data_IF_454913521854
#
_entry.id   IF_454913521854
#
_cell.length_a   1.000
_cell.length_b   1.000
_cell.length_c   1.000
_cell.angle_alpha   90.00
_cell.angle_beta   90.00
_cell.angle_gamma   90.00
#
_symmetry.space_group_name_H-M   'P 1'
#
loop_
_entity.id
_entity.type
_entity.pdbx_description
1 polymer ?
#
# COMPACT_ATOMS: atom_id res chain seq x y z
N UNK A 1 -13.75 -2.17 -8.69
CA UNK A 1 -13.96 -3.54 -9.04
C UNK A 1 -14.43 -4.05 -7.89
N UNK A 2 -14.85 -5.28 -7.68
CA UNK A 2 -15.56 -6.16 -6.26
C UNK A 2 -13.97 -6.69 -6.38
N UNK A 3 -13.81 -6.76 -4.72
CA UNK A 3 -12.61 -7.37 -4.73
C UNK A 3 -12.82 -9.01 -4.57
N UNK A 4 -13.99 -9.11 -4.55
CA UNK A 4 -14.50 -10.78 -4.05
C UNK A 4 -14.38 -11.71 -5.40
N UNK A 5 -15.64 -10.75 -6.00
CA UNK A 5 -15.93 -11.31 -7.56
C UNK A 5 -14.76 -11.05 -8.79
N UNK A 6 -14.18 -10.22 -8.33
CA UNK A 6 -13.57 -9.40 -9.37
C UNK A 6 -13.71 -8.92 -10.68
N UNK A 7 -15.19 -8.41 -10.28
CA UNK A 7 -15.80 -7.92 -11.43
C UNK A 7 -15.71 -6.78 -11.22
N UNK A 8 -16.02 -5.70 -12.50
CA UNK A 8 -16.05 -4.39 -12.76
C UNK A 8 -17.74 -4.14 -12.30
N UNK A 9 -17.86 -3.56 -11.17
CA UNK A 9 -19.44 -2.94 -11.05
C UNK A 9 -19.68 -1.50 -11.22
N UNK A 10 -18.73 -0.70 -11.51
CA UNK A 10 -19.07 0.82 -12.31
C UNK A 10 -17.61 1.01 -12.74
N UNK A 11 -17.59 2.34 -13.85
CA UNK A 11 -16.77 3.11 -13.11
C UNK A 11 -16.80 4.67 -13.44
N UNK A 12 -16.28 5.42 -13.13
CA UNK A 12 -16.46 6.91 -13.97
C UNK A 12 -16.12 7.83 -14.57
N UNK A 13 -15.90 8.29 -15.07
CA UNK A 13 -15.04 9.44 -16.27
C UNK A 13 -15.24 10.48 -15.69
N UNK A 14 -14.47 11.49 -15.66
CA UNK A 14 -14.42 13.22 -15.55
C UNK A 14 -13.06 13.72 -16.50
N UNK A 15 -13.64 14.28 -16.98
CA UNK A 15 -12.69 15.13 -17.74
C UNK A 15 -12.28 16.63 -17.31
N UNK A 16 -10.76 17.31 -17.47
CA UNK A 16 -10.25 18.52 -17.15
C UNK A 16 -11.26 19.45 -18.17
N UNK A 17 -11.80 20.64 -17.31
CA UNK A 17 -13.00 21.66 -18.14
C UNK A 17 -13.94 21.29 -17.80
N UNK A 18 -14.55 20.04 -17.52
CA UNK A 18 -15.71 19.69 -16.83
C UNK A 18 -16.15 20.88 -15.93
N UNK A 19 -15.25 19.74 -14.87
CA UNK A 19 -15.11 20.25 -13.46
C UNK A 19 -13.36 20.86 -12.92
N UNK A 20 -14.14 22.30 -12.35
CA UNK A 20 -12.46 22.44 -11.65
C UNK A 20 -11.84 21.90 -9.97
N UNK A 21 -10.47 21.65 -10.36
CA UNK A 21 -10.38 21.18 -8.86
C UNK A 21 -9.57 19.53 -8.80
N UNK A 22 -9.77 18.70 -7.96
CA UNK A 22 -9.34 17.29 -7.92
C UNK A 22 -10.21 16.55 -8.70
N UNK A 23 -10.03 16.36 -10.08
CA UNK A 23 -10.79 15.23 -10.51
C UNK A 23 -10.91 13.78 -10.23
N UNK A 24 -10.02 13.23 -9.39
CA UNK A 24 -10.26 11.74 -8.90
C UNK A 24 -10.55 12.29 -7.86
N UNK A 25 -10.57 12.65 -6.92
CA UNK A 25 -11.91 12.75 -6.13
C UNK A 25 -13.14 12.66 -6.08
N UNK A 26 -13.63 13.73 -7.01
CA UNK A 26 -14.59 13.98 -8.00
C UNK A 26 -15.34 12.84 -8.61
N UNK A 27 -14.68 12.10 -8.98
CA UNK A 27 -14.89 11.06 -9.91
C UNK A 27 -15.23 9.59 -9.00
N UNK A 28 -14.27 9.82 -7.52
CA UNK A 28 -14.75 8.85 -6.62
C UNK A 28 -16.44 9.17 -6.10
N UNK A 29 -16.14 10.36 -5.25
CA UNK A 29 -17.57 11.12 -4.74
C UNK A 29 -18.46 10.59 -6.10
N UNK A 30 -18.66 10.60 -7.18
CA UNK A 30 -19.83 10.47 -7.85
C UNK A 30 -20.01 8.81 -8.03
N UNK A 31 -18.93 7.98 -8.36
CA UNK A 31 -18.91 6.89 -8.20
C UNK A 31 -19.54 5.98 -6.97
N UNK A 32 -19.32 6.47 -5.36
CA UNK A 32 -19.82 6.63 -4.59
C UNK A 32 -21.34 6.32 -4.27
N UNK A 33 -21.63 7.79 -4.59
CA UNK A 33 -23.02 8.69 -4.68
C UNK A 33 -23.95 7.52 -5.68
N UNK A 34 -23.41 7.10 -6.50
CA UNK A 34 -24.31 6.20 -7.60
C UNK A 34 -23.99 4.85 -7.31
N UNK A 35 -23.06 3.98 -6.92
CA UNK A 35 -23.53 3.01 -5.95
C UNK A 35 -24.34 2.51 -4.43
N UNK A 36 -24.16 4.28 -3.87
CA UNK A 36 -25.10 3.89 -2.90
C UNK A 36 -26.50 4.38 -3.75
N UNK A 37 -27.03 5.04 -4.42
CA UNK A 37 -27.92 5.20 -4.45
C UNK A 37 -29.16 4.64 -5.44
N UNK A 38 -28.42 4.25 -6.18
CA UNK A 38 -28.69 3.68 -7.29
C UNK A 38 -28.74 2.30 -7.23
N UNK A 39 -27.86 1.04 -7.02
CA UNK A 39 -27.02 0.20 -6.59
C UNK A 39 -27.89 -0.37 -5.44
N UNK A 40 -28.19 0.38 -4.27
CA UNK A 40 -28.37 0.00 -2.99
C UNK A 40 -27.11 -0.24 -2.35
N UNK A 41 -26.02 -0.40 -2.99
CA UNK A 41 -24.44 -1.31 -2.62
C UNK A 41 -24.11 -0.54 -0.91
N UNK A 42 -23.37 -1.54 -0.31
CA UNK A 42 -23.05 -0.84 1.14
C UNK A 42 -21.82 -1.35 0.50
N UNK A 43 -20.78 -0.09 1.04
CA UNK A 43 -19.51 -0.41 0.59
C UNK A 43 -19.06 -0.71 2.20
N UNK A 44 -18.39 -1.71 2.43
CA UNK A 44 -17.53 -2.04 3.71
C UNK A 44 -15.90 -1.37 3.70
N UNK A 45 -15.66 -1.81 2.65
CA UNK A 45 -13.97 -1.64 2.65
C UNK A 45 -13.91 -1.14 1.19
N UNK A 46 -12.73 0.19 1.29
CA UNK A 46 -12.86 0.73 -0.44
C UNK A 46 -10.94 1.15 -0.20
N UNK A 47 -10.55 0.35 -1.18
CA UNK A 47 -9.00 0.29 -1.51
C UNK A 47 -9.01 1.20 -2.46
N UNK A 48 -8.12 2.23 -2.25
CA UNK A 48 -7.50 3.34 -3.51
C UNK A 48 -5.98 3.32 -3.46
N UNK A 49 -5.34 4.44 -3.91
CA UNK A 49 -4.10 4.37 -4.12
C UNK A 49 -4.10 5.53 -2.94
N UNK A 50 -2.90 6.09 -2.45
CA UNK A 50 -2.67 7.24 -1.42
C UNK A 50 -3.18 8.42 -1.79
N UNK A 51 -4.08 8.82 -2.53
CA UNK A 51 -4.87 10.24 -2.75
C UNK A 51 -4.89 11.31 -1.84
N UNK A 52 -3.75 12.15 -1.33
CA UNK A 52 -4.65 12.80 -0.10
C UNK A 52 -5.92 13.42 -0.23
N UNK A 53 -6.66 14.25 -1.44
CA UNK A 53 -7.94 14.39 -1.64
C UNK A 53 -9.14 13.01 -1.23
N UNK A 54 -8.74 12.02 -2.00
CA UNK A 54 -9.93 10.61 -2.12
C UNK A 54 -10.05 10.43 -0.14
N UNK A 55 -8.41 10.26 0.93
CA UNK A 55 -8.70 9.81 1.54
C UNK A 55 -9.02 11.15 3.11
N UNK A 56 -9.01 12.67 2.17
CA UNK A 56 -9.72 13.22 3.20
C UNK A 56 -11.14 13.09 3.05
N UNK A 57 -11.62 13.09 2.31
CA UNK A 57 -13.48 13.18 1.41
C UNK A 57 -13.73 11.99 2.48
N UNK A 58 -13.12 10.31 2.08
CA UNK A 58 -13.60 9.26 2.72
C UNK A 58 -13.87 9.18 4.32
N UNK A 59 -12.54 10.18 5.05
CA UNK A 59 -12.62 10.21 6.40
C UNK A 59 -13.64 11.24 6.54
N UNK A 60 -13.85 11.84 6.02
CA UNK A 60 -14.97 12.98 6.35
C UNK A 60 -16.17 12.90 6.21
N UNK A 61 -16.44 11.77 4.84
CA UNK A 61 -18.06 12.12 4.51
C UNK A 61 -18.65 10.24 4.29
N UNK A 62 -17.53 9.22 4.44
CA UNK A 62 -17.97 8.41 4.42
C UNK A 62 -17.09 6.93 5.79
N UNK A 63 -16.82 7.88 7.38
CA UNK A 63 -16.54 7.33 8.32
C UNK A 63 -16.56 6.01 8.41
N UNK A 64 -17.81 5.35 7.93
CA UNK A 64 -17.94 3.80 8.13
C UNK A 64 -17.30 3.15 7.36
N UNK A 65 -16.90 3.66 6.55
CA UNK A 65 -16.15 2.61 5.06
C UNK A 65 -14.55 2.54 5.67
N UNK A 66 -14.07 1.11 5.75
CA UNK A 66 -12.97 0.97 6.14
C UNK A 66 -12.21 1.13 4.67
N UNK A 67 -10.87 2.34 4.75
CA UNK A 67 -10.01 2.95 3.64
C UNK A 67 -8.96 1.80 3.80
N UNK A 68 -8.54 1.53 3.06
CA UNK A 68 -7.30 0.38 2.52
C UNK A 68 -6.63 1.06 1.64
N UNK A 69 -5.30 0.92 1.54
CA UNK A 69 -4.34 1.14 0.77
C UNK A 69 -3.51 0.41 -0.05
N UNK A 70 -3.35 -0.03 -1.22
CA UNK A 70 -2.64 -0.85 -1.70
C UNK A 70 -1.28 -1.01 -1.33
N UNK A 71 -0.85 -2.14 -0.68
CA UNK A 71 0.41 -2.50 -0.07
C UNK A 71 1.60 -3.26 -1.08
N UNK A 72 1.10 -2.93 -2.37
CA UNK A 72 2.05 -3.16 -3.23
C UNK A 72 2.62 -1.68 -3.39
N UNK A 73 1.80 -0.71 -3.82
CA UNK A 73 2.51 0.37 -3.85
C UNK A 73 3.09 1.23 -2.47
N UNK A 74 3.02 0.70 -1.48
CA UNK A 74 3.35 1.11 -0.06
C UNK A 74 4.85 0.35 0.01
N UNK A 75 4.99 -0.81 -0.34
CA UNK A 75 6.35 -1.45 -0.29
C UNK A 75 6.93 -0.96 -1.72
N UNK A 76 6.58 -0.50 -3.13
CA UNK A 76 7.34 0.34 -4.08
C UNK A 76 7.76 1.17 -3.45
N UNK A 77 6.63 1.75 -2.36
CA UNK A 77 7.21 3.32 -1.72
C UNK A 77 8.74 3.41 -1.28
N UNK A 78 8.14 2.59 -0.22
CA UNK A 78 9.57 2.28 0.38
C UNK A 78 11.06 1.75 -0.27
N UNK A 79 10.81 1.18 -0.95
CA UNK A 79 12.26 0.71 -1.38
C UNK A 79 12.57 1.79 -2.01
N UNK A 80 11.68 2.79 -3.04
CA UNK A 80 12.26 4.28 -3.89
C UNK A 80 13.12 4.99 -2.49
N UNK A 81 12.88 4.68 -0.87
CA UNK A 81 13.06 6.07 0.19
C UNK A 81 14.23 5.02 0.12
N UNK A 82 14.94 3.61 0.05
CA UNK A 82 16.17 3.01 0.35
C UNK A 82 17.24 3.64 -0.74
N UNK A 83 16.71 4.36 -1.95
CA UNK A 83 18.07 3.78 -2.69
C UNK A 83 18.77 5.24 -2.94
N UNK A 84 18.78 6.16 -1.79
CA UNK A 84 20.15 6.89 -1.35
C UNK A 84 20.67 6.22 -0.67
N UNK A 85 20.12 5.23 0.38
CA UNK A 85 21.38 4.61 0.91
C UNK A 85 22.38 4.05 0.23
N UNK A 86 22.08 3.42 -1.28
CA UNK A 86 22.77 2.39 -1.60
C UNK A 86 24.53 2.69 -2.04
N UNK A 87 24.80 4.43 -2.04
CA UNK A 87 25.94 4.70 -2.45
C UNK A 87 26.62 5.15 -0.80
N UNK A 88 25.48 5.82 0.33
CA UNK A 88 26.44 6.71 1.16
C UNK A 88 26.54 5.33 2.65
N UNK A 89 25.28 4.48 2.11
CA UNK A 89 25.60 3.57 3.39
C UNK A 89 24.95 2.19 3.00
N UNK A 90 25.92 1.82 2.26
CA UNK A 90 25.52 0.15 1.28
C UNK A 90 25.20 -1.08 2.24
N UNK A 91 25.90 -1.03 3.64
CA UNK A 91 26.08 -2.04 4.84
C UNK A 91 24.04 -1.86 4.85
N UNK A 92 23.88 -0.57 5.33
CA UNK A 92 22.10 -0.49 5.90
C UNK A 92 21.14 -0.88 4.24
N UNK A 93 21.65 -0.30 2.80
CA UNK A 93 21.21 -0.66 2.22
C UNK A 93 20.89 -2.25 1.76
N UNK A 94 21.94 -3.15 2.25
CA UNK A 94 21.66 -4.47 2.04
C UNK A 94 20.38 -5.40 2.60
N UNK A 95 20.06 -4.31 3.84
CA UNK A 95 19.12 -5.08 4.56
C UNK A 95 17.24 -5.03 3.72
N UNK A 96 17.21 -4.23 2.79
CA UNK A 96 16.27 -3.60 1.87
C UNK A 96 15.44 -4.63 1.24
N UNK A 97 16.10 -5.63 1.30
CA UNK A 97 15.34 -7.02 0.79
C UNK A 97 14.31 -7.66 2.18
N UNK A 98 15.03 -7.90 3.40
CA UNK A 98 14.85 -8.41 4.62
C UNK A 98 13.67 -7.52 5.09
N UNK A 99 13.81 -5.98 5.03
CA UNK A 99 12.77 -5.40 5.74
C UNK A 99 11.19 -5.40 4.37
N UNK A 100 11.47 -5.23 3.08
CA UNK A 100 10.91 -5.36 2.54
C UNK A 100 9.48 -6.94 2.62
N UNK A 101 10.20 -7.70 3.09
CA UNK A 101 9.66 -9.21 3.28
C UNK A 101 8.77 -9.21 4.60
N UNK A 102 9.63 -8.23 5.50
CA UNK A 102 9.14 -8.10 6.87
C UNK A 102 8.20 -7.37 6.62
N UNK A 103 8.07 -6.53 6.18
CA UNK A 103 6.97 -5.24 5.94
C UNK A 103 5.23 -6.45 5.25
N UNK A 104 5.68 -7.23 4.37
CA UNK A 104 4.71 -8.24 3.94
C UNK A 104 4.36 -9.17 5.06
N UNK A 105 5.49 -9.73 5.86
CA UNK A 105 4.66 -10.58 6.58
C UNK A 105 4.20 -9.57 7.77
N UNK A 106 4.71 -8.37 8.49
CA UNK A 106 4.10 -7.62 9.40
C UNK A 106 2.72 -7.48 8.71
N UNK A 107 1.93 -7.05 7.84
CA UNK A 107 0.67 -6.91 7.26
C UNK A 107 0.05 -8.47 7.14
N UNK A 108 1.05 -9.21 6.95
CA UNK A 108 0.10 -10.49 6.73
C UNK A 108 -0.27 -11.12 8.51
N UNK A 109 0.51 -11.16 9.02
CA UNK A 109 0.52 -11.22 10.32
C UNK A 109 -0.47 -10.10 11.44
N UNK A 110 -0.89 -9.20 11.16
CA UNK A 110 -1.67 -8.23 11.90
C UNK A 110 -2.94 -8.62 12.01
N UNK A 111 -3.23 -9.31 11.86
CA UNK A 111 -4.68 -9.66 12.06
C UNK A 111 -6.33 -9.13 11.78
N UNK A 112 -5.50 -7.98 10.60
CA UNK A 112 -6.48 -6.85 10.81
C UNK A 112 -6.40 -5.56 11.49
N UNK A 113 -5.59 -5.58 12.73
CA UNK A 113 -5.26 -4.38 13.48
C UNK A 113 -3.83 -3.60 13.47
N UNK A 114 -4.11 -2.48 12.94
CA UNK A 114 -3.01 -1.42 12.42
C UNK A 114 -2.29 -0.86 13.37
N UNK A 115 -2.74 -1.24 14.64
CA UNK A 115 -1.53 -0.56 15.97
C UNK A 115 -0.80 -1.73 15.65
N UNK A 116 -0.77 -2.76 15.58
CA UNK A 116 0.04 -4.30 16.13
C UNK A 116 0.77 -4.25 14.44
N UNK A 117 0.23 -3.81 13.05
CA UNK A 117 1.00 -3.90 11.63
C UNK A 117 2.34 -2.91 11.85
N UNK A 118 2.10 -1.64 12.76
CA UNK A 118 3.14 -0.53 13.20
C UNK A 118 3.95 -1.15 13.99
N UNK A 119 3.51 -2.15 15.36
CA UNK A 119 4.34 -2.22 16.00
C UNK A 119 5.61 -3.58 15.38
N UNK A 120 5.29 -4.39 14.97
CA UNK A 120 5.66 -5.44 14.07
C UNK A 120 6.53 -4.86 12.91
N UNK A 121 6.02 -3.95 12.06
CA UNK A 121 7.24 -3.63 10.85
C UNK A 121 8.36 -2.82 12.03
N UNK A 122 8.47 -1.85 12.64
CA UNK A 122 9.22 -1.17 13.56
C UNK A 122 9.97 -2.26 14.46
N UNK A 123 9.14 -3.91 14.72
CA UNK A 123 10.25 -4.84 15.67
C UNK A 123 11.15 -5.15 14.50
N UNK A 124 11.67 -4.37 13.14
CA UNK A 124 12.77 -4.73 12.38
C UNK A 124 13.61 -4.30 12.52
N UNK A 125 13.88 -2.94 13.36
CA UNK A 125 14.95 -2.43 13.93
C UNK A 125 15.50 -3.22 15.14
N UNK A 126 15.55 -3.57 15.79
CA UNK A 126 15.70 -5.03 16.58
C UNK A 126 16.14 -5.79 16.03
N UNK A 127 15.74 -6.52 15.29
CA UNK A 127 16.35 -7.71 14.10
C UNK A 127 17.20 -7.31 13.63
N UNK A 128 17.80 -5.98 13.06
CA UNK A 128 18.70 -5.85 12.45
C UNK A 128 20.18 -5.57 13.19
N UNK A 129 19.65 -4.85 14.10
CA UNK A 129 20.64 -4.91 15.94
C UNK A 129 21.23 -6.00 16.59
N UNK A 130 20.68 -7.51 15.84
CA UNK A 130 21.16 -8.31 16.41
C UNK A 130 19.91 -8.79 17.66
N UNK A 131 19.28 -7.72 17.80
CA UNK A 131 18.49 -7.68 19.28
C UNK A 131 16.73 -8.83 18.82
N UNK A 132 16.92 -9.80 19.45
CA UNK A 132 16.22 -10.72 19.24
C UNK A 132 15.08 -10.73 20.42
N UNK A 133 15.41 -10.26 21.43
CA UNK A 133 14.25 -9.97 22.62
C UNK A 133 14.31 -8.76 22.99
N UNK A 134 13.20 -7.82 23.38
CA UNK A 134 13.17 -6.57 23.91
C UNK A 134 11.88 -6.21 24.88
N UNK A 135 11.66 -5.71 25.23
CA UNK A 135 10.79 -4.94 26.50
C UNK A 135 9.57 -4.08 25.87
N UNK A 136 8.84 -3.93 25.57
CA UNK A 136 8.05 -2.09 25.41
C UNK A 136 6.95 -2.41 26.04
N UNK A 137 6.34 -1.34 26.49
CA UNK A 137 4.96 -1.44 27.60
C UNK A 137 5.25 -2.56 28.80
N UNK A 138 6.12 -3.06 29.29
CA UNK A 138 6.24 -4.29 29.96
C UNK A 138 5.72 -5.24 29.85
N UNK A 139 5.46 -5.38 28.60
CA UNK A 139 5.78 -6.95 27.62
C UNK A 139 6.81 -7.01 27.00
N UNK A 140 7.26 -8.55 27.23
CA UNK A 140 8.56 -9.08 26.88
C UNK A 140 7.59 -9.10 25.09
N UNK A 141 8.45 -8.90 24.43
CA UNK A 141 8.28 -8.93 22.81
C UNK A 141 9.86 -9.66 22.27
N UNK A 142 9.51 -11.05 21.54
CA UNK A 142 10.58 -11.88 20.83
C UNK A 142 10.69 -11.54 19.26
N UNK A 143 11.28 -11.98 18.52
CA UNK A 143 11.04 -12.56 17.03
C UNK A 143 10.41 -13.45 16.61
N UNK A 144 9.64 -13.45 16.06
CA UNK A 144 8.69 -14.39 15.87
C UNK A 144 9.31 -15.16 14.37
N UNK A 145 10.25 -15.80 14.42
CA UNK A 145 11.26 -16.80 14.10
C UNK A 145 11.81 -17.57 14.22
N UNK A 146 12.41 -18.56 14.07
CA UNK A 146 13.31 -19.91 15.17
C UNK A 146 14.62 -19.22 15.29
N UNK A 147 14.92 -19.75 16.51
CA UNK A 147 16.03 -19.19 16.70
C UNK A 147 17.68 -19.36 15.61
N UNK A 148 18.18 -18.54 14.71
CA UNK A 148 18.68 -18.31 14.09
C UNK A 148 20.18 -19.51 14.17
N UNK A 149 20.55 -19.78 13.34
CA UNK A 149 21.74 -20.81 13.32
C UNK A 149 23.43 -19.60 13.74
N UNK A 150 24.00 -20.56 14.14
CA UNK A 150 25.65 -20.12 14.42
C UNK A 150 26.43 -19.38 13.19
N UNK A 151 25.57 -19.76 11.83
CA UNK A 151 26.09 -19.63 10.29
C UNK A 151 25.34 -18.64 10.18
N UNK A 152 23.97 -18.37 9.97
CA UNK A 152 23.52 -17.35 10.15
C UNK A 152 23.73 -15.86 10.64
N UNK A 153 23.66 -15.81 11.71
CA UNK A 153 24.61 -14.97 13.27
C UNK A 153 25.34 -14.46 12.38
N UNK A 154 27.02 -15.51 11.86
CA UNK A 154 28.10 -14.51 11.90
C UNK A 154 27.68 -14.47 10.35
N UNK A 155 27.04 -15.00 9.19
CA UNK A 155 26.71 -14.65 7.96
C UNK A 155 26.11 -12.96 8.00
N UNK A 156 25.29 -12.94 8.45
CA UNK A 156 24.21 -11.29 8.62
C UNK A 156 25.14 -10.28 8.66
N UNK A 157 25.41 -9.60 8.10
CA UNK A 157 25.92 -7.80 8.66
C UNK A 157 24.84 -7.22 9.25
N UNK A 158 25.50 -7.23 10.82
CA UNK A 158 24.17 -6.38 11.33
C UNK A 158 24.77 -4.92 12.13
N UNK A 159 23.57 -4.16 11.89
CA UNK A 159 24.18 -2.74 12.16
C UNK A 159 24.07 -2.53 13.72
N UNK A 160 25.00 -2.01 13.95
CA UNK A 160 25.49 -1.24 15.55
C UNK A 160 24.28 -0.37 15.44
N UNK A 161 23.46 -0.41 16.59
CA UNK A 161 22.67 0.92 16.46
C UNK A 161 23.41 2.56 16.68
N UNK A 162 24.68 2.64 17.13
CA UNK A 162 25.09 4.03 17.33
C UNK A 162 25.87 4.29 15.74
N UNK A 163 25.77 3.48 14.81
CA UNK A 163 26.28 3.80 13.37
C UNK A 163 25.10 4.99 12.92
N UNK A 164 26.23 5.72 12.16
CA UNK A 164 25.32 6.50 11.34
C UNK A 164 24.43 5.78 9.94
N UNK A 165 24.94 4.61 9.60
CA UNK A 165 24.44 3.64 8.98
C UNK A 165 22.71 3.00 9.41
N UNK A 166 22.89 2.97 10.58
CA UNK A 166 21.14 2.55 11.26
C UNK A 166 20.57 3.47 11.37
N UNK A 167 21.36 5.27 11.58
CA UNK A 167 20.49 6.60 12.09
C UNK A 167 19.80 7.07 10.82
N UNK A 168 20.22 6.80 9.56
CA UNK A 168 19.62 6.93 8.20
C UNK A 168 18.80 5.94 7.87
N UNK A 169 18.96 4.13 7.96
CA UNK A 169 18.22 3.46 8.18
C UNK A 169 16.87 4.05 8.71
N UNK A 170 17.13 4.01 10.54
CA UNK A 170 15.64 4.23 11.22
C UNK A 170 15.02 4.91 11.05
N UNK A 171 15.84 6.59 10.23
CA UNK A 171 15.01 7.40 9.86
C UNK A 171 14.14 7.45 8.84
N UNK A 172 14.45 6.46 8.01
CA UNK A 172 13.21 5.83 6.85
C UNK A 172 12.14 5.06 7.83
N UNK A 173 12.33 3.69 7.84
CA UNK A 173 11.44 3.32 8.83
C UNK A 173 10.13 3.92 10.22
N UNK A 174 11.07 4.68 10.82
CA UNK A 174 10.30 5.73 11.71
C UNK A 174 9.80 6.46 10.85
N UNK A 175 9.54 6.89 9.70
CA UNK A 175 8.79 8.30 9.18
C UNK A 175 7.77 8.24 9.42
N UNK A 176 7.02 9.45 10.06
CA UNK A 176 5.24 9.70 10.20
C UNK A 176 4.36 9.39 9.20
N UNK A 177 4.79 9.72 8.12
CA UNK A 177 3.88 9.32 7.08
C UNK A 177 3.56 8.11 6.42
N UNK A 178 5.19 7.31 6.75
CA UNK A 178 5.18 6.12 6.26
C UNK A 178 3.88 4.83 7.76
N UNK A 179 4.59 5.15 8.82
CA UNK A 179 3.64 4.62 9.92
C UNK A 179 2.49 4.76 9.55
N UNK A 180 1.72 5.93 9.77
CA UNK A 180 0.63 6.55 9.40
C UNK A 180 -0.06 6.01 8.20
N UNK A 181 0.26 5.62 7.27
CA UNK A 181 -0.34 4.70 5.99
C UNK A 181 0.14 3.07 6.35
N UNK A 182 1.20 2.76 6.89
CA UNK A 182 0.75 1.48 7.84
C UNK A 182 -0.44 0.85 8.09
N UNK A 183 -1.39 2.02 8.71
CA UNK A 183 -2.38 1.67 9.68
C UNK A 183 -3.41 1.70 8.34
N UNK A 184 -3.60 1.82 7.10
CA UNK A 184 -4.13 1.88 5.90
C UNK A 184 -4.29 0.53 5.21
N UNK A 185 -2.70 -0.36 5.96
CA UNK A 185 -2.81 -1.99 5.06
C UNK A 185 -3.07 -2.96 5.67
N UNK A 186 -4.01 -3.01 6.53
CA UNK A 186 -4.29 -4.05 7.91
C UNK A 186 -4.70 -5.18 7.25
N UNK A 187 -5.60 -5.05 6.59
CA UNK A 187 -6.57 -6.01 5.79
C UNK A 187 -5.72 -6.84 4.45
N UNK A 188 -4.33 -6.69 3.76
CA UNK A 188 -3.91 -7.26 3.51
C UNK A 188 -4.53 -7.66 1.70
N UNK A 189 -5.18 -6.01 1.73
CA UNK A 189 -5.39 -6.08 0.09
C UNK A 189 -4.88 -5.50 -1.20
N UNK A 190 -4.87 -6.14 -2.44
CA UNK A 190 -3.91 -5.33 -3.59
C UNK A 190 -5.14 -5.24 -4.27
N UNK A 191 -4.74 -4.54 -5.71
CA UNK A 191 -4.80 -3.78 -6.52
C UNK A 191 -4.61 -4.74 -8.04
N UNK A 192 -4.13 -5.97 -7.47
CA UNK A 192 -3.45 -6.83 -8.65
C UNK A 192 -4.36 -7.17 -9.80
N UNK A 193 -5.48 -8.20 -9.55
CA UNK A 193 -6.65 -7.28 -10.63
C UNK A 193 -6.78 -6.66 -11.56
N UNK A 194 -7.29 -5.26 -10.46
CA UNK A 194 -7.87 -4.07 -11.20
C UNK A 194 -6.53 -3.60 -12.21
N UNK A 195 -4.98 -4.02 -11.97
CA UNK A 195 -3.81 -3.70 -12.76
C UNK A 195 -3.87 -4.57 -13.84
N UNK A 196 -4.02 -6.03 -13.47
CA UNK A 196 -4.50 -6.91 -15.33
C UNK A 196 -5.10 -6.54 -15.71
N UNK A 197 -6.54 -6.07 -15.48
CA UNK A 197 -7.44 -5.70 -16.07
C UNK A 197 -6.72 -4.25 -17.05
N UNK A 198 -6.34 -3.33 -16.39
CA UNK A 198 -5.73 -2.42 -17.15
C UNK A 198 -4.91 -2.50 -17.92
N UNK A 199 -4.04 -3.60 -17.89
CA UNK A 199 -2.81 -3.75 -18.86
C UNK A 199 -3.48 -4.67 -19.69
N UNK A 200 -4.69 -5.38 -19.65
CA UNK A 200 -5.41 -6.20 -21.09
C UNK A 200 -5.54 -4.82 -21.62
N UNK A 201 -6.65 -3.97 -21.12
CA UNK A 201 -7.52 -2.62 -22.22
C UNK A 201 -6.12 -1.89 -22.61
N UNK A 202 -4.88 -2.04 -21.99
CA UNK A 202 -3.73 -1.32 -22.88
C UNK A 202 -3.21 -2.06 -24.02
N UNK A 203 -3.61 -3.25 -23.91
CA UNK A 203 -2.55 -4.33 -24.97
C UNK A 203 -3.82 -4.06 -26.70
N UNK A 204 -5.34 -3.49 -26.26
CA UNK A 204 -6.03 -3.09 -27.50
C UNK A 204 -6.13 -1.74 -27.93
N UNK A 205 -6.05 -1.00 -26.84
CA UNK A 205 -6.00 0.54 -26.64
C UNK A 205 -4.67 0.92 -26.22
N UNK A 206 -3.88 1.52 -26.36
CA UNK A 206 -2.75 2.15 -26.07
C UNK A 206 -3.48 3.40 -25.84
N UNK A 207 -2.61 4.31 -24.70
CA UNK A 207 -2.58 5.51 -24.13
C UNK A 207 -2.29 6.57 -24.84
N UNK A 208 -1.39 6.39 -25.72
CA UNK A 208 -0.26 7.19 -27.00
C UNK A 208 -1.72 7.77 -28.41
N UNK A 209 -2.80 6.81 -27.67
CA UNK A 209 -4.44 7.34 -28.62
C UNK A 209 -5.22 8.44 -28.05
N UNK A 210 -5.65 9.89 -28.69
CA UNK A 210 -5.72 10.93 -28.37
C UNK A 210 -7.37 10.23 -28.30
N UNK A 211 -8.33 10.06 -27.41
CA UNK A 211 -9.70 10.06 -27.59
C UNK A 211 -10.77 11.43 -26.77
N UNK A 212 -11.53 11.85 -27.55
CA UNK A 212 -12.93 12.42 -26.86
C UNK A 212 -13.48 12.14 -25.81
N UNK A 213 -14.35 12.68 -25.30
CA UNK A 213 -15.08 11.99 -23.88
C UNK A 213 -15.52 10.70 -24.45
N UNK A 214 -16.31 10.96 -25.73
CA UNK A 214 -17.28 9.75 -26.01
C UNK A 214 -16.15 8.40 -26.07
N UNK A 215 -14.93 8.54 -26.85
CA UNK A 215 -14.21 7.32 -27.30
C UNK A 215 -13.36 6.76 -25.62
N UNK A 216 -13.15 8.12 -24.73
CA UNK A 216 -12.53 7.23 -23.71
C UNK A 216 -13.56 6.54 -22.88
N UNK A 217 -14.86 6.78 -23.32
CA UNK A 217 -15.90 6.57 -22.32
C UNK A 217 -16.17 5.15 -22.83
N UNK A 218 -16.16 5.15 -24.21
CA UNK A 218 -16.19 4.02 -24.84
C UNK A 218 -14.94 2.75 -24.65
N UNK A 219 -13.85 3.00 -24.52
CA UNK A 219 -12.82 2.49 -24.25
C UNK A 219 -13.02 1.78 -22.91
N UNK A 220 -13.56 2.57 -22.25
CA UNK A 220 -14.00 2.04 -20.51
C UNK A 220 -15.07 0.89 -20.66
N UNK A 221 -15.76 0.87 -21.22
CA UNK A 221 -16.80 0.07 -21.05
C UNK A 221 -16.89 -0.90 -22.04
N UNK A 222 -16.70 -1.17 -23.13
CA UNK A 222 -16.17 -2.43 -24.16
C UNK A 222 -15.86 -3.20 -23.31
N UNK A 223 -14.74 -3.46 -22.36
CA UNK A 223 -14.00 -4.75 -21.96
C UNK A 223 -14.63 -4.89 -20.58
N UNK A 224 -15.97 -4.06 -19.94
CA UNK A 224 -16.82 -4.78 -18.53
C UNK A 224 -18.03 -6.10 -19.29
N UNK A 225 -17.68 -5.54 -20.71
CA UNK A 225 -18.64 -6.84 -21.06
C UNK A 225 -18.42 -8.08 -21.89
N UNK A 226 -16.81 -8.18 -22.33
CA UNK A 226 -16.27 -9.25 -22.52
C UNK A 226 -15.65 -10.00 -21.69
N UNK A 227 -16.53 -10.71 -20.44
CA UNK A 227 -16.40 -12.02 -20.27
C UNK A 227 -17.08 -13.31 -20.27
N UNK A 228 -17.19 -14.46 -21.09
CA UNK A 228 -17.93 -15.39 -21.23
C UNK A 228 -17.89 -16.01 -19.79
#
# INVERSE_FOLDING_TARGET
MDICSGKIVDFKLVQKGQIKGDLERQACEKLLTELKNVYDCVIVLLLTDRHKGIRKYIRTQHSKITHEFDIWHLSKSLMKRFKPLEKKYPDAFLWKSSINNHLWWSVQTCEGNGKLLVDKFISVLYHISNKHEWVEDANKNQCQHEKLTENEIRSKLWLNEDSESYYALKKIIMSKDLLKDLDHAKNFVHTGRLESYHNLRLKYMPKRIHLKYKGMHMRKNYDCHFRP
#
